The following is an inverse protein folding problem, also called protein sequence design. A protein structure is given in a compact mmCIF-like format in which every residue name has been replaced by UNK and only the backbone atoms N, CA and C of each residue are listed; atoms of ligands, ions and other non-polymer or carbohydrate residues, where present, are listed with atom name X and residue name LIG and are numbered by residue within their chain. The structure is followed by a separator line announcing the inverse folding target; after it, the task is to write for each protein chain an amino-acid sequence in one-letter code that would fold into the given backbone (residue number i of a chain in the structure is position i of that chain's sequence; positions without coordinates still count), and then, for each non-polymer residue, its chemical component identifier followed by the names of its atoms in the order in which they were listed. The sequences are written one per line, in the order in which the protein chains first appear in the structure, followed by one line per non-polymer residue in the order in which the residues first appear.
data_IF_590030163355
#
_entry.id   IF_590030163355
#
_cell.length_a   1.000
_cell.length_b   1.000
_cell.length_c   1.000
_cell.angle_alpha   90.00
_cell.angle_beta   90.00
_cell.angle_gamma   90.00
#
_symmetry.space_group_name_H-M   'P 1'
#
loop_
_entity.id
_entity.type
_entity.pdbx_description
1 polymer ?
#
# COMPACT_ATOMS: atom_id res chain seq x y z
N UNK A 1 -0.27 -42.27 5.86
CA UNK A 1 0.56 -40.82 5.87
C UNK A 1 -0.75 -40.10 5.92
N UNK A 2 -1.43 -39.35 6.20
CA UNK A 2 -2.62 -38.23 6.16
C UNK A 2 -1.87 -36.83 6.51
N UNK A 3 -1.68 -36.08 5.28
CA UNK A 3 -1.07 -34.72 5.59
C UNK A 3 -2.14 -33.85 5.64
N UNK A 4 -1.97 -33.71 6.98
CA UNK A 4 -3.06 -32.32 7.53
C UNK A 4 -2.12 -31.10 7.48
N UNK A 5 -2.87 -29.62 6.78
CA UNK A 5 -2.84 -28.65 6.63
C UNK A 5 -2.44 -27.70 7.57
N UNK A 6 -1.44 -26.64 7.78
CA UNK A 6 -1.26 -25.97 9.66
C UNK A 6 -2.04 -25.24 9.74
N UNK A 7 -3.22 -24.87 9.04
CA UNK A 7 -4.44 -24.38 9.99
C UNK A 7 -5.62 -24.65 10.34
N UNK A 8 -4.91 -26.31 10.80
CA UNK A 8 -5.93 -26.96 11.89
C UNK A 8 -5.69 -27.26 13.22
N UNK A 9 -3.92 -26.53 13.47
CA UNK A 9 -3.83 -26.97 14.79
C UNK A 9 -4.14 -25.31 16.17
N UNK A 10 -4.68 -24.38 15.43
CA UNK A 10 -4.94 -22.90 16.53
C UNK A 10 -6.67 -23.01 16.81
N UNK A 11 -7.50 -23.76 17.06
CA UNK A 11 -9.09 -23.95 17.54
C UNK A 11 -9.04 -24.40 18.80
N UNK A 12 -8.60 -23.90 20.27
CA UNK A 12 -8.68 -23.82 21.19
C UNK A 12 -7.97 -23.22 22.08
N UNK A 13 -8.72 -21.92 22.77
CA UNK A 13 -9.47 -21.52 24.06
C UNK A 13 -10.03 -20.77 23.80
N UNK A 14 -11.53 -20.60 23.87
CA UNK A 14 -12.56 -19.53 24.43
C UNK A 14 -13.05 -20.06 26.14
N UNK A 15 -12.71 -19.79 26.70
CA UNK A 15 -13.73 -19.60 28.05
C UNK A 15 -12.93 -18.56 29.25
N UNK A 16 -13.44 -18.06 29.64
CA UNK A 16 -13.86 -17.34 31.46
C UNK A 16 -12.50 -16.56 32.02
N UNK A 17 -12.69 -15.17 32.00
CA UNK A 17 -12.55 -14.57 32.92
C UNK A 17 -13.56 -13.01 32.51
N UNK A 18 -14.65 -12.39 33.23
CA UNK A 18 -15.01 -11.29 33.55
C UNK A 18 -14.61 -10.25 33.54
N UNK A 19 -15.18 -9.35 33.98
CA UNK A 19 -15.61 -8.05 34.89
C UNK A 19 -14.76 -7.17 35.45
N UNK A 20 -13.81 -6.83 34.86
CA UNK A 20 -13.23 -4.93 35.44
C UNK A 20 -13.61 -4.21 34.82
N UNK A 21 -15.10 -3.48 35.08
CA UNK A 21 -14.96 -1.91 34.31
C UNK A 21 -14.50 -0.94 35.12
N UNK A 22 -13.45 0.19 34.34
CA UNK A 22 -12.71 1.30 34.63
C UNK A 22 -12.45 2.39 33.75
N UNK A 23 -12.92 3.83 33.69
CA UNK A 23 -13.27 4.65 32.49
C UNK A 23 -11.88 5.15 32.69
N UNK A 24 -11.34 5.27 31.17
CA UNK A 24 -10.76 6.70 30.80
C UNK A 24 -10.73 7.01 29.58
N UNK A 25 -11.24 8.36 29.09
CA UNK A 25 -10.65 8.88 27.37
C UNK A 25 -9.48 8.56 27.49
N UNK A 26 -9.28 8.20 25.98
CA UNK A 26 -7.97 8.18 25.41
C UNK A 26 -8.26 8.23 23.83
N UNK A 27 -8.46 9.92 23.29
CA UNK A 27 -8.63 9.79 22.22
C UNK A 27 -7.89 8.77 20.75
N UNK A 28 -8.82 8.16 20.05
CA UNK A 28 -8.26 7.47 19.06
C UNK A 28 -6.94 8.15 18.20
N UNK A 29 -5.85 8.39 18.85
CA UNK A 29 -5.06 8.60 17.46
C UNK A 29 -4.69 8.01 16.81
N UNK A 30 -5.58 7.97 15.19
CA UNK A 30 -5.30 6.82 14.39
C UNK A 30 -4.09 7.47 13.78
N UNK A 31 -3.37 5.79 13.45
CA UNK A 31 -2.35 6.13 12.30
C UNK A 31 -2.27 7.62 11.49
N UNK A 32 -3.07 7.74 10.82
CA UNK A 32 -3.30 8.66 10.02
C UNK A 32 -2.57 10.21 10.45
N UNK A 33 -2.63 10.30 11.66
CA UNK A 33 -1.60 11.41 11.71
C UNK A 33 -0.11 11.63 11.62
N UNK A 34 0.45 10.77 10.96
CA UNK A 34 2.00 10.50 11.04
C UNK A 34 2.27 11.07 9.23
N UNK A 35 1.38 11.39 8.41
CA UNK A 35 1.23 11.62 6.83
C UNK A 35 0.38 13.09 7.20
N UNK A 36 0.62 14.42 7.16
CA UNK A 36 -0.25 15.42 6.90
C UNK A 36 0.11 15.45 5.62
N UNK A 37 -1.06 15.48 4.51
CA UNK A 37 -1.99 14.89 3.35
C UNK A 37 -1.46 16.57 2.80
N UNK A 38 -0.75 17.63 3.40
CA UNK A 38 -1.04 19.06 2.48
C UNK A 38 1.11 19.08 2.87
N UNK A 39 1.65 18.77 3.96
CA UNK A 39 2.64 19.04 4.18
C UNK A 39 4.23 18.02 3.54
N UNK A 40 3.57 17.08 3.31
CA UNK A 40 4.79 16.21 3.16
C UNK A 40 5.19 16.28 1.51
N UNK A 41 4.22 16.81 0.60
CA UNK A 41 4.31 16.78 -0.79
C UNK A 41 5.34 17.77 -1.44
N UNK A 42 5.27 19.12 -0.59
CA UNK A 42 6.30 20.08 -0.74
C UNK A 42 7.77 19.90 -0.51
N UNK A 43 8.35 19.00 0.31
CA UNK A 43 9.24 18.39 0.35
C UNK A 43 10.23 16.92 -0.55
N UNK A 44 9.19 16.56 -0.88
CA UNK A 44 9.30 15.25 -0.95
C UNK A 44 9.09 15.45 -3.04
N UNK A 45 9.05 16.56 -3.06
CA UNK A 45 9.07 17.16 -4.72
C UNK A 45 9.89 17.77 -5.01
N UNK A 46 10.91 18.71 -4.15
CA UNK A 46 11.73 19.21 -4.35
C UNK A 46 13.17 18.66 -5.01
N UNK A 47 13.50 19.56 -6.30
CA UNK A 47 14.16 18.72 -7.29
C UNK A 47 13.84 18.10 -8.42
N UNK A 48 12.60 17.59 -8.39
CA UNK A 48 11.76 16.92 -9.39
C UNK A 48 11.43 18.11 -10.49
N UNK A 49 11.54 17.09 -11.59
CA UNK A 49 10.76 18.03 -12.61
C UNK A 49 9.24 18.08 -12.74
N UNK A 50 8.56 18.89 -13.91
CA UNK A 50 7.15 18.84 -13.72
C UNK A 50 6.37 17.58 -14.26
N UNK A 51 7.19 16.53 -14.75
CA UNK A 51 6.65 15.36 -15.00
C UNK A 51 6.60 14.22 -14.29
N UNK A 52 7.90 14.29 -13.21
CA UNK A 52 8.17 13.71 -11.89
C UNK A 52 6.99 14.14 -11.05
N UNK A 53 6.69 15.59 -11.08
CA UNK A 53 5.59 15.86 -9.93
C UNK A 53 4.63 15.03 -10.44
N UNK A 54 3.75 15.19 -11.66
CA UNK A 54 3.14 14.72 -12.00
C UNK A 54 2.60 13.08 -11.62
N UNK A 55 3.80 12.21 -11.74
CA UNK A 55 3.82 10.92 -11.74
C UNK A 55 3.65 10.52 -10.44
N UNK A 56 4.27 11.62 -9.38
CA UNK A 56 4.00 11.49 -7.57
C UNK A 56 2.84 11.60 -7.38
N UNK A 57 2.03 12.68 -7.93
CA UNK A 57 0.85 12.97 -7.50
C UNK A 57 0.01 12.23 -8.14
N UNK A 58 -0.26 11.89 -9.43
CA UNK A 58 -0.85 10.36 -9.86
C UNK A 58 -0.77 9.25 -9.03
N UNK A 59 0.57 8.87 -8.90
CA UNK A 59 0.35 7.32 -7.71
C UNK A 59 0.41 7.75 -6.49
N UNK A 60 0.58 9.22 -5.59
CA UNK A 60 -0.11 9.21 -4.08
C UNK A 60 -1.59 9.67 -4.46
N UNK A 61 -2.42 10.24 -5.31
CA UNK A 61 -3.80 10.07 -5.17
C UNK A 61 -4.13 8.23 -5.23
N UNK A 62 -3.59 7.95 -6.24
CA UNK A 62 -4.11 6.11 -6.13
C UNK A 62 -3.88 5.53 -4.95
N UNK A 63 -2.74 5.71 -4.10
CA UNK A 63 -2.54 5.46 -2.91
C UNK A 63 -3.14 5.55 -1.83
N UNK A 64 -3.60 6.66 -1.82
CA UNK A 64 -4.47 7.27 -0.65
C UNK A 64 -5.59 6.78 -1.04
N UNK A 65 -6.50 6.75 -2.11
CA UNK A 65 -7.68 6.45 -2.34
C UNK A 65 -7.81 4.79 -2.76
N UNK A 66 -7.16 4.04 -3.35
CA UNK A 66 -7.65 2.63 -3.29
C UNK A 66 -6.80 1.79 -2.28
N UNK A 67 -5.55 2.09 -2.23
CA UNK A 67 -4.56 1.07 -1.29
C UNK A 67 -4.73 1.42 0.01
N UNK A 68 -4.26 2.51 0.17
CA UNK A 68 -4.97 3.22 2.50
C UNK A 68 -6.11 2.53 2.92
N UNK A 69 -6.99 2.72 2.21
CA UNK A 69 -8.03 2.21 3.06
C UNK A 69 -7.89 0.93 3.52
N UNK A 70 -7.53 0.24 2.19
CA UNK A 70 -7.96 -1.42 2.43
C UNK A 70 -6.59 -1.70 3.19
N UNK A 71 -5.72 -1.34 3.11
CA UNK A 71 -4.38 -1.81 3.89
C UNK A 71 -3.90 -3.14 5.21
N UNK A 72 -4.98 -2.46 6.08
CA UNK A 72 -5.17 -3.45 7.27
C UNK A 72 -5.52 -4.43 7.12
N UNK A 73 -6.68 -4.85 6.51
CA UNK A 73 -7.61 -5.55 6.07
C UNK A 73 -6.35 -6.70 5.18
N UNK A 74 -6.03 -6.02 4.11
CA UNK A 74 -5.70 -7.06 3.63
C UNK A 74 -4.39 -7.45 3.99
N UNK A 75 -3.40 -6.73 4.79
CA UNK A 75 -2.28 -7.52 5.91
C UNK A 75 -2.93 -8.42 6.96
N UNK A 76 -4.15 -8.27 7.51
CA UNK A 76 -4.56 -8.93 8.57
C UNK A 76 -5.12 -10.20 7.93
N UNK A 77 -5.64 -10.22 7.08
CA UNK A 77 -6.39 -11.62 6.04
C UNK A 77 -5.43 -12.24 5.40
N UNK A 78 -4.32 -11.54 4.87
CA UNK A 78 -3.37 -12.45 3.68
C UNK A 78 -4.15 -12.45 2.13
N UNK A 79 -4.61 -11.07 2.25
CA UNK A 79 -5.27 -10.92 1.02
C UNK A 79 -4.78 -9.77 0.14
N UNK A 80 -4.46 -10.87 -1.49
CA UNK A 80 -3.97 -10.29 -2.74
C UNK A 80 -4.85 -9.33 -3.17
N UNK A 81 -4.39 -8.26 -3.19
CA UNK A 81 -5.57 -7.24 -4.02
C UNK A 81 -5.72 -7.41 -5.52
N UNK A 82 -6.20 -8.21 -6.29
CA UNK A 82 -5.76 -8.29 -7.31
C UNK A 82 -6.41 -7.38 -8.01
N UNK A 83 -8.04 -7.07 -7.64
CA UNK A 83 -8.36 -5.32 -8.66
C UNK A 83 -7.49 -4.34 -8.31
N UNK A 84 -7.20 -4.14 -7.60
CA UNK A 84 -6.58 -2.69 -7.05
C UNK A 84 -5.29 -3.10 -8.01
N UNK A 85 -4.80 -4.10 -8.32
CA UNK A 85 -3.34 -4.34 -8.96
C UNK A 85 -3.93 -4.04 -10.30
N UNK A 86 -5.10 -4.74 -10.72
CA UNK A 86 -5.20 -4.27 -11.73
C UNK A 86 -5.45 -2.79 -12.03
N UNK A 87 -6.24 -1.83 -11.52
CA UNK A 87 -6.15 -0.21 -11.30
C UNK A 87 -5.48 -0.03 -11.66
N UNK A 88 -4.34 -0.38 -10.48
CA UNK A 88 -2.68 0.43 -10.90
C UNK A 88 -1.73 0.27 -12.16
N UNK A 89 -2.15 -1.23 -12.86
CA UNK A 89 -1.77 -1.35 -14.28
C UNK A 89 -2.32 -0.21 -15.35
N UNK A 90 -3.55 0.24 -14.88
CA UNK A 90 -3.98 0.51 -16.20
C UNK A 90 -3.68 2.34 -16.03
N UNK A 91 -3.03 2.77 -14.71
CA UNK A 91 -2.47 3.85 -14.71
C UNK A 91 -0.86 4.29 -15.32
N UNK A 92 0.20 2.43 -15.75
CA UNK A 92 1.22 2.17 -16.00
C UNK A 92 1.68 1.51 -15.25
N UNK A 93 1.41 0.95 -13.55
CA UNK A 93 2.22 0.87 -12.43
C UNK A 93 2.92 -0.02 -12.25
N UNK A 94 2.03 -1.29 -13.54
CA UNK A 94 2.12 -2.43 -13.43
C UNK A 94 3.66 -2.85 -14.47
N UNK A 95 4.09 -1.67 -15.24
CA UNK A 95 5.56 -2.01 -15.84
C UNK A 95 5.80 -0.84 -16.56
N UNK A 96 6.36 -0.34 -15.30
CA UNK A 96 7.07 1.15 -15.03
C UNK A 96 8.17 1.72 -15.96
N UNK A 97 9.05 0.57 -15.85
CA UNK A 97 10.28 0.81 -16.49
C UNK A 97 10.47 -0.15 -17.67
N UNK A 98 9.26 -1.06 -18.09
CA UNK A 98 9.57 -1.85 -19.30
C UNK A 98 9.32 -0.92 -20.61
N UNK A 99 9.78 -1.19 -21.64
CA UNK A 99 9.60 -0.82 -22.98
C UNK A 99 8.23 -0.54 -23.20
N UNK A 100 7.83 0.40 -24.18
CA UNK A 100 6.49 0.90 -24.61
C UNK A 100 6.00 0.01 -25.74
N UNK A 101 7.06 -0.75 -26.62
CA UNK A 101 6.61 -1.56 -27.42
C UNK A 101 6.18 -3.14 -27.17
N UNK A 102 5.88 -3.23 -26.06
CA UNK A 102 5.37 -4.33 -25.18
C UNK A 102 4.64 -3.88 -23.93
N UNK A 103 4.17 -2.85 -23.76
CA UNK A 103 2.91 -2.22 -23.28
C UNK A 103 3.70 -2.02 -21.60
N UNK A 104 4.31 -1.40 -21.60
CA UNK A 104 5.30 -0.58 -20.35
C UNK A 104 5.76 0.75 -20.54
N UNK A 105 5.24 1.78 -19.30
CA UNK A 105 5.47 2.76 -19.48
C UNK A 105 6.81 3.33 -19.97
N UNK A 106 7.68 2.85 -19.68
CA UNK A 106 9.49 3.12 -20.57
C UNK A 106 10.00 4.64 -20.11
N UNK A 107 9.71 4.72 -18.30
CA UNK A 107 10.01 6.04 -17.58
C UNK A 107 11.31 4.64 -16.74
N UNK A 108 12.18 6.27 -16.55
CA UNK A 108 13.16 5.80 -15.95
C UNK A 108 13.28 5.01 -14.65
N UNK A 109 14.63 5.01 -14.24
CA UNK A 109 14.52 4.50 -12.57
C UNK A 109 14.49 5.78 -11.54
N UNK A 110 14.97 7.01 -12.01
CA UNK A 110 14.61 8.01 -11.18
C UNK A 110 12.63 8.16 -10.86
N UNK A 111 11.68 8.05 -12.17
CA UNK A 111 10.72 8.40 -12.14
C UNK A 111 10.39 7.00 -11.50
N UNK A 112 10.49 5.52 -11.89
CA UNK A 112 10.05 4.67 -10.65
C UNK A 112 10.28 4.83 -9.47
N UNK A 113 11.19 5.47 -9.22
CA UNK A 113 11.66 5.81 -7.52
C UNK A 113 10.76 6.81 -7.12
N UNK A 114 10.17 7.31 -7.43
CA UNK A 114 9.22 8.44 -7.05
C UNK A 114 8.27 7.74 -7.18
N UNK A 115 7.26 6.93 -8.03
CA UNK A 115 6.52 6.27 -8.13
C UNK A 115 5.95 5.39 -7.01
N UNK A 116 7.14 4.74 -6.56
CA UNK A 116 7.23 3.45 -5.84
C UNK A 116 7.15 4.54 -4.56
N UNK A 117 7.77 5.18 -4.35
CA UNK A 117 7.82 6.15 -2.65
C UNK A 117 6.23 7.05 -2.51
N UNK A 118 5.56 6.82 -3.61
CA UNK A 118 4.59 8.07 -3.21
C UNK A 118 3.35 6.33 -3.16
N UNK A 119 3.65 5.72 -3.78
CA UNK A 119 2.95 4.36 -4.08
C UNK A 119 3.11 3.78 -2.28
N UNK A 120 4.10 3.61 -1.74
CA UNK A 120 4.36 3.19 -0.36
C UNK A 120 3.76 3.62 0.70
N UNK A 121 3.24 5.14 0.73
CA UNK A 121 2.90 5.88 1.86
C UNK A 121 1.16 5.08 1.62
N UNK A 122 0.61 4.47 0.72
CA UNK A 122 -0.66 3.84 0.83
C UNK A 122 -0.90 1.99 0.99
N UNK A 123 0.16 1.37 0.74
CA UNK A 123 0.62 -0.31 1.39
C UNK A 123 2.19 -0.77 0.74
N UNK A 124 2.89 -0.54 1.88
CA UNK A 124 4.29 -1.27 1.38
C UNK A 124 4.51 -2.32 1.06
N UNK A 125 3.68 -3.47 1.60
CA UNK A 125 3.53 -5.00 1.21
C UNK A 125 3.58 -4.53 -0.36
N UNK A 126 1.74 -4.67 -0.43
CA UNK A 126 1.89 -4.01 -2.28
C UNK A 126 2.45 -3.42 -3.16
N UNK A 127 3.11 -2.14 -2.39
CA UNK A 127 4.08 -1.66 -3.57
C UNK A 127 5.73 -2.34 -3.35
N UNK A 128 6.04 -3.21 -2.62
CA UNK A 128 6.99 -3.98 -2.85
C UNK A 128 6.49 -5.09 -3.59
N UNK A 129 5.59 -5.78 -3.88
CA UNK A 129 5.27 -6.39 -4.78
C UNK A 129 5.24 -6.13 -5.99
N UNK A 130 4.57 -5.02 -6.53
CA UNK A 130 4.47 -4.31 -7.87
C UNK A 130 6.35 -4.14 -8.34
N UNK A 131 6.78 -3.95 -7.30
CA UNK A 131 8.17 -3.59 -7.58
C UNK A 131 9.55 -5.05 -8.35
N UNK A 132 8.37 -6.12 -7.75
CA UNK A 132 9.25 -7.42 -8.41
C UNK A 132 8.16 -7.92 -9.44
N UNK A 133 7.14 -7.77 -9.42
CA UNK A 133 6.36 -8.18 -10.68
C UNK A 133 6.88 -7.31 -12.12
N UNK A 134 7.11 -8.17 -13.24
CA UNK A 134 7.26 -7.24 -14.31
C UNK A 134 6.68 -7.82 -15.16
#
# INVERSE_FOLDING_TARGET
MLWVPWWRVGARLRGLRGGLQAPAESGRRGVVSCIDLNAALPTASTGLNEEQKEFQKVAFNFAAREMAPNMAEWDQKELFPVDVMRKAAQLGFGGIYVRTDVGGSGLSRLDTSVIFEALATGCTSTTAYISIHK
#
